data_IF_407122824343
#
_entry.id   IF_407122824343
#
_cell.length_a   1.000
_cell.length_b   1.000
_cell.length_c   1.000
_cell.angle_alpha   90.00
_cell.angle_beta   90.00
_cell.angle_gamma   90.00
#
_symmetry.space_group_name_H-M   'P 1'
#
loop_
_entity.id
_entity.type
_entity.pdbx_description
1 polymer ?
#
# COMPACT_ATOMS: atom_id res chain seq x y z
N UNK A 1 -26.51 9.62 -26.78
CA UNK A 1 -26.54 10.03 -25.64
C UNK A 1 -26.04 9.57 -25.16
N UNK A 2 -23.99 10.18 -24.96
CA UNK A 2 -23.15 9.90 -24.56
C UNK A 2 -22.89 9.95 -22.34
N UNK A 3 -23.52 9.09 -22.29
CA UNK A 3 -24.46 8.87 -20.68
C UNK A 3 -23.04 9.14 -19.69
N UNK A 4 -23.42 10.69 -19.01
CA UNK A 4 -22.40 11.15 -17.88
C UNK A 4 -22.46 10.34 -17.23
N UNK A 5 -20.82 9.73 -16.74
CA UNK A 5 -21.13 8.75 -15.70
C UNK A 5 -19.59 9.63 -14.65
N UNK A 6 -20.20 10.17 -13.49
CA UNK A 6 -19.48 10.46 -12.27
C UNK A 6 -18.63 9.69 -11.74
N UNK A 7 -17.14 9.73 -11.37
CA UNK A 7 -16.41 9.03 -10.80
C UNK A 7 -16.05 9.87 -9.69
N UNK A 8 -16.59 9.09 -8.26
CA UNK A 8 -16.36 9.50 -6.79
C UNK A 8 -14.87 8.92 -6.49
N UNK A 9 -13.78 9.63 -6.16
CA UNK A 9 -12.52 8.97 -5.14
C UNK A 9 -12.28 9.04 -4.09
N UNK A 10 -12.45 8.87 -3.38
CA UNK A 10 -12.55 8.54 -1.84
C UNK A 10 -11.08 8.42 -1.25
N UNK A 11 -10.17 9.36 -0.40
CA UNK A 11 -8.92 9.23 0.04
C UNK A 11 -9.07 8.59 1.59
N UNK A 12 -8.70 8.00 2.19
CA UNK A 12 -8.72 7.92 3.70
C UNK A 12 -7.53 7.38 4.31
N UNK A 13 -7.27 7.97 5.21
CA UNK A 13 -6.50 7.09 6.72
C UNK A 13 -6.92 6.74 7.82
N UNK A 14 -7.18 5.95 8.25
CA UNK A 14 -7.34 5.37 9.05
C UNK A 14 -6.22 5.69 10.34
N UNK A 15 -7.21 5.90 11.89
CA UNK A 15 -6.47 5.97 12.90
C UNK A 15 -5.58 4.87 13.48
N UNK A 16 -4.37 5.01 13.96
CA UNK A 16 -3.58 3.98 14.43
C UNK A 16 -4.47 2.77 15.51
N UNK A 17 -4.20 1.69 15.24
CA UNK A 17 -4.34 0.92 16.57
C UNK A 17 -4.76 1.18 18.27
N UNK A 18 -3.81 1.96 17.83
CA UNK A 18 -3.49 2.24 19.57
C UNK A 18 -4.05 3.97 19.85
N UNK A 19 -4.77 4.23 18.73
CA UNK A 19 -5.56 5.78 19.44
C UNK A 19 -7.12 5.21 19.76
N UNK A 20 -8.05 6.23 19.96
CA UNK A 20 -9.06 6.41 21.14
C UNK A 20 -10.01 6.10 19.97
N UNK A 21 -10.77 5.37 20.59
CA UNK A 21 -11.92 4.57 19.84
C UNK A 21 -13.25 5.61 19.54
N UNK A 22 -13.14 6.43 20.44
CA UNK A 22 -14.42 7.85 19.87
C UNK A 22 -13.67 8.20 18.56
N UNK A 23 -12.23 8.14 17.97
CA UNK A 23 -12.14 9.07 17.18
C UNK A 23 -12.43 8.05 15.82
N UNK A 24 -11.89 6.86 16.12
CA UNK A 24 -11.88 5.45 15.47
C UNK A 24 -13.18 5.28 14.88
N UNK A 25 -14.33 5.79 15.54
CA UNK A 25 -15.94 5.88 15.61
C UNK A 25 -16.51 6.88 15.07
N UNK A 26 -15.94 8.12 15.03
CA UNK A 26 -16.71 9.53 14.11
C UNK A 26 -15.53 8.97 12.91
N UNK A 27 -14.45 8.90 12.81
CA UNK A 27 -13.87 8.53 11.34
C UNK A 27 -14.55 7.65 10.29
N UNK A 28 -15.19 6.33 11.02
CA UNK A 28 -16.36 5.36 10.65
C UNK A 28 -17.71 6.02 10.20
N UNK A 29 -18.27 6.64 11.07
CA UNK A 29 -19.59 7.26 10.82
C UNK A 29 -18.74 8.52 9.65
N UNK A 30 -18.17 8.86 9.63
CA UNK A 30 -18.05 10.15 8.32
C UNK A 30 -17.32 9.66 7.20
N UNK A 31 -16.87 8.48 7.06
CA UNK A 31 -16.69 7.82 5.67
C UNK A 31 -18.16 6.88 5.63
N UNK A 32 -18.85 6.21 6.64
CA UNK A 32 -20.24 5.91 6.20
C UNK A 32 -21.06 6.97 5.86
N UNK A 33 -21.77 8.37 6.42
CA UNK A 33 -22.13 9.43 5.24
C UNK A 33 -21.55 9.80 4.03
N UNK A 34 -20.17 9.63 4.24
CA UNK A 34 -20.26 10.06 2.60
C UNK A 34 -19.76 9.29 1.47
N UNK A 35 -20.57 7.72 1.75
CA UNK A 35 -20.41 6.74 1.29
C UNK A 35 -22.02 6.88 0.68
N UNK A 36 -22.66 6.77 1.72
CA UNK A 36 -24.15 7.16 1.89
C UNK A 36 -24.64 8.51 0.45
N UNK A 37 -23.77 9.40 0.38
CA UNK A 37 -24.36 10.70 -0.28
C UNK A 37 -24.24 10.19 -1.33
N UNK A 38 -23.44 9.33 -1.75
CA UNK A 38 -22.94 8.93 -3.49
C UNK A 38 -24.22 8.01 -4.05
N UNK A 39 -24.80 9.04 -5.12
CA UNK A 39 -25.77 7.99 -5.69
C UNK A 39 -25.09 6.59 -6.20
N UNK A 40 -25.99 5.58 -6.42
CA UNK A 40 -26.09 4.29 -6.49
C UNK A 40 -25.38 3.77 -7.97
N UNK A 41 -25.86 4.91 -9.12
CA UNK A 41 -25.13 5.00 -10.72
C UNK A 41 -24.38 6.00 -10.64
N UNK A 42 -23.40 6.24 -9.48
CA UNK A 42 -21.99 6.74 -10.15
C UNK A 42 -21.01 5.83 -9.28
N UNK A 43 -19.76 6.03 -9.78
CA UNK A 43 -18.79 4.87 -9.53
C UNK A 43 -17.71 5.68 -8.26
N UNK A 44 -17.93 4.36 -7.58
CA UNK A 44 -17.03 4.61 -5.99
C UNK A 44 -15.55 4.02 -5.74
N UNK A 45 -14.60 4.75 -5.92
CA UNK A 45 -13.18 4.20 -5.40
C UNK A 45 -12.51 4.85 -3.93
N UNK A 46 -12.32 4.45 -3.53
CA UNK A 46 -11.81 4.09 -1.88
C UNK A 46 -10.86 3.46 -1.59
N UNK A 47 -9.47 4.61 -1.25
CA UNK A 47 -7.94 4.08 -1.57
C UNK A 47 -7.30 4.40 -0.13
N UNK A 48 -5.89 4.28 -0.03
CA UNK A 48 -5.38 4.44 0.87
C UNK A 48 -5.26 3.05 2.12
N UNK A 49 -5.28 3.91 3.30
CA UNK A 49 -4.81 3.28 4.09
C UNK A 49 -5.78 2.96 5.26
N UNK A 50 -6.30 1.76 5.72
CA UNK A 50 -7.14 1.03 6.29
C UNK A 50 -6.71 0.43 7.68
N UNK A 51 -5.29 0.43 7.63
CA UNK A 51 -4.73 -0.47 8.99
C UNK A 51 -5.81 -2.08 8.95
N UNK A 52 -6.56 -2.27 8.20
CA UNK A 52 -6.87 -3.68 8.07
C UNK A 52 -6.88 -4.52 8.08
N UNK A 53 -6.51 -5.42 8.57
CA UNK A 53 -5.47 -6.95 7.79
C UNK A 53 -6.83 -7.94 7.90
N UNK A 54 -6.96 -8.28 6.59
CA UNK A 54 -8.39 -8.37 6.14
C UNK A 54 -8.35 -10.43 6.01
N UNK A 55 -7.12 -10.62 5.87
CA UNK A 55 -6.64 -12.07 6.35
C UNK A 55 -6.55 -12.96 4.69
N UNK A 56 -5.92 -14.13 5.12
CA UNK A 56 -6.44 -15.03 4.11
C UNK A 56 -7.61 -15.80 3.36
N UNK A 57 -8.32 -15.94 4.92
CA UNK A 57 -9.57 -16.57 4.61
C UNK A 57 -10.42 -15.79 3.67
N UNK A 58 -11.54 -15.90 2.86
CA UNK A 58 -12.70 -15.44 2.36
C UNK A 58 -14.13 -16.04 2.81
N UNK A 59 -13.92 -16.80 4.42
CA UNK A 59 -15.42 -17.34 4.23
C UNK A 59 -16.05 -16.61 5.35
N UNK A 60 -17.11 -16.20 5.17
CA UNK A 60 -18.48 -14.72 5.54
C UNK A 60 -18.38 -13.96 4.29
N UNK A 61 -17.47 -13.96 3.91
CA UNK A 61 -16.82 -12.75 2.82
C UNK A 61 -16.93 -12.88 1.30
N UNK A 62 -17.19 -13.72 0.64
CA UNK A 62 -16.99 -14.36 -0.41
C UNK A 62 -17.38 -13.10 -1.72
N UNK A 63 -17.99 -12.35 -1.32
CA UNK A 63 -18.89 -11.06 -2.32
C UNK A 63 -17.90 -10.06 -2.75
N UNK A 64 -17.03 -9.92 -1.75
CA UNK A 64 -16.14 -9.21 -1.17
C UNK A 64 -15.03 -9.10 -1.35
N UNK A 65 -14.57 -9.90 -0.70
CA UNK A 65 -13.31 -10.57 -0.27
C UNK A 65 -12.48 -11.98 -1.99
N UNK A 66 -11.94 -11.27 -2.59
CA UNK A 66 -11.60 -12.30 -3.61
C UNK A 66 -10.34 -13.43 -3.93
N UNK A 67 -10.08 -13.58 -2.30
CA UNK A 67 -8.88 -14.70 -2.25
C UNK A 67 -7.89 -14.94 -1.67
N UNK A 68 -7.26 -13.66 -2.81
CA UNK A 68 -5.88 -13.09 -2.23
C UNK A 68 -5.67 -12.42 -0.96
N UNK A 69 -5.79 -13.32 0.43
CA UNK A 69 -5.43 -12.27 1.22
C UNK A 69 -4.55 -13.10 2.08
N UNK A 70 -3.31 -12.58 2.32
CA UNK A 70 -2.12 -13.46 3.36
C UNK A 70 -2.21 -13.51 5.25
N UNK A 71 -2.00 -13.62 5.85
CA UNK A 71 -1.82 -13.60 7.16
C UNK A 71 -3.39 -14.02 8.03
N UNK A 72 -3.51 -13.20 8.90
CA UNK A 72 -4.80 -13.71 9.79
C UNK A 72 -5.50 -12.33 10.04
N UNK A 73 -7.23 -12.79 10.01
CA UNK A 73 -7.78 -11.72 10.16
C UNK A 73 -7.47 -10.77 11.31
N UNK A 74 -7.82 -9.54 11.42
CA UNK A 74 -7.85 -8.58 13.09
C UNK A 74 -9.07 -7.65 12.91
N UNK A 75 -9.52 -7.16 13.95
CA UNK A 75 -10.90 -6.56 14.27
C UNK A 75 -10.70 -5.22 13.07
N UNK A 76 -9.81 -4.58 12.90
CA UNK A 76 -9.94 -3.37 11.59
C UNK A 76 -10.16 -4.31 10.43
N UNK A 77 -9.86 -5.48 9.84
CA UNK A 77 -10.13 -5.98 8.62
C UNK A 77 -11.76 -6.70 8.56
N UNK A 78 -12.15 -7.27 9.81
CA UNK A 78 -13.70 -7.66 9.87
C UNK A 78 -14.43 -6.37 9.63
N UNK A 79 -14.13 -5.38 10.12
CA UNK A 79 -14.69 -3.82 9.91
C UNK A 79 -15.06 -3.74 8.47
N UNK A 80 -13.62 -3.77 7.77
CA UNK A 80 -13.40 -3.67 6.84
C UNK A 80 -14.37 -3.67 5.76
N UNK A 81 -14.20 -5.56 5.86
CA UNK A 81 -14.88 -6.51 4.88
C UNK A 81 -16.52 -6.16 5.16
N UNK A 82 -17.04 -5.82 6.61
CA UNK A 82 -18.49 -5.59 6.97
C UNK A 82 -18.84 -4.43 5.91
N UNK A 83 -18.10 -3.19 6.16
CA UNK A 83 -18.13 -2.04 5.38
C UNK A 83 -18.46 -2.57 3.80
N UNK A 84 -17.18 -3.29 3.04
CA UNK A 84 -17.40 -3.33 1.72
C UNK A 84 -18.88 -4.25 1.57
N UNK A 85 -19.29 -5.03 2.48
CA UNK A 85 -20.76 -6.04 2.24
C UNK A 85 -21.79 -5.07 2.19
N UNK A 86 -21.65 -3.92 3.41
CA UNK A 86 -23.18 -3.43 3.10
C UNK A 86 -22.89 -2.22 2.24
N UNK A 87 -22.25 -1.70 1.66
CA UNK A 87 -21.75 -1.01 0.22
C UNK A 87 -21.69 -1.57 -0.94
N UNK A 88 -22.12 -3.07 -1.06
CA UNK A 88 -21.49 -3.98 -2.29
C UNK A 88 -20.42 -3.69 -3.15
N UNK A 89 -18.99 -3.08 -2.51
CA UNK A 89 -17.68 -3.15 -2.70
C UNK A 89 -17.06 -4.45 -2.64
N UNK A 90 -15.73 -4.19 -3.46
CA UNK A 90 -15.31 -4.98 -3.80
C UNK A 90 -13.80 -4.50 -3.31
N UNK A 91 -12.90 -5.42 -2.27
CA UNK A 91 -11.58 -5.01 -1.84
C UNK A 91 -10.49 -5.56 -2.96
N UNK A 92 -10.38 -4.17 -4.09
CA UNK A 92 -9.67 -4.95 -5.01
C UNK A 92 -8.17 -5.46 -4.90
N UNK A 93 -7.69 -5.11 -3.47
CA UNK A 93 -5.81 -5.77 -3.23
C UNK A 93 -6.31 -6.72 -2.76
N UNK A 94 -7.92 -7.83 -2.54
CA UNK A 94 -7.66 -9.14 -2.40
C UNK A 94 -8.03 -9.77 -3.67
N UNK A 95 -7.83 -9.44 -4.73
CA UNK A 95 -8.19 -9.56 -5.86
C UNK A 95 -7.24 -10.00 -6.92
N UNK A 96 -5.67 -9.01 -6.48
CA UNK A 96 -4.47 -9.44 -7.20
C UNK A 96 -3.50 -10.31 -6.43
N UNK A 97 -3.34 -11.72 -7.45
CA UNK A 97 -2.16 -12.14 -6.46
C UNK A 97 -1.21 -11.32 -6.77
N UNK A 98 -0.23 -11.32 -5.36
CA UNK A 98 0.79 -10.38 -5.22
C UNK A 98 2.01 -11.29 -4.99
N UNK A 99 3.43 -11.11 -5.49
CA UNK A 99 4.40 -12.07 -5.04
C UNK A 99 4.55 -11.63 -3.90
N UNK A 100 5.49 -12.53 -2.74
CA UNK A 100 4.90 -12.22 -1.33
C UNK A 100 6.48 -11.14 -1.37
N UNK A 101 7.19 -10.95 -2.32
CA UNK A 101 8.51 -10.09 -2.28
C UNK A 101 7.48 -8.47 -2.60
N UNK A 102 6.31 -8.21 -2.51
CA UNK A 102 5.44 -6.93 -2.62
C UNK A 102 4.46 -6.73 -2.00
N UNK A 103 4.04 -7.75 -0.73
CA UNK A 103 3.23 -7.81 0.15
C UNK A 103 3.39 -7.48 1.38
N UNK A 104 4.92 -6.71 1.35
CA UNK A 104 4.58 -6.31 3.05
C UNK A 104 5.65 -4.72 2.88
N UNK A 105 4.52 -3.69 2.58
CA UNK A 105 4.41 -2.39 2.68
C UNK A 105 5.45 -1.84 4.11
N UNK A 106 5.36 -2.34 4.62
CA UNK A 106 6.40 -2.48 6.09
C UNK A 106 6.88 -4.27 6.91
N UNK A 107 8.12 -3.82 6.55
CA UNK A 107 8.60 -4.76 7.92
C UNK A 107 9.05 -3.55 9.05
N UNK A 108 9.18 -4.17 10.11
CA UNK A 108 8.99 -4.05 11.58
C UNK A 108 10.62 -2.84 11.68
N UNK A 109 10.65 -1.98 12.16
CA UNK A 109 12.30 -1.31 12.21
C UNK A 109 12.80 -2.36 13.22
N UNK A 110 12.34 -2.70 13.98
CA UNK A 110 13.34 -3.67 14.44
C UNK A 110 14.07 -5.07 13.93
N UNK A 111 13.22 -5.60 12.95
CA UNK A 111 13.74 -6.56 12.21
C UNK A 111 14.95 -6.46 11.27
N UNK A 112 14.23 -4.93 10.59
CA UNK A 112 15.36 -4.01 10.29
C UNK A 112 16.90 -3.68 10.63
N UNK A 113 16.51 -3.56 12.07
CA UNK A 113 17.75 -2.95 12.91
C UNK A 113 18.36 -4.46 13.17
N UNK A 114 18.04 -4.99 13.60
CA UNK A 114 18.29 -6.87 13.83
C UNK A 114 19.38 -7.34 12.71
N UNK A 115 19.14 -7.50 11.64
CA UNK A 115 19.52 -7.45 11.06
C UNK A 115 20.39 -6.65 10.27
N UNK A 116 20.47 -5.30 10.27
CA UNK A 116 21.35 -4.82 10.05
C UNK A 116 22.69 -4.41 11.22
N UNK A 117 22.02 -4.80 12.47
CA UNK A 117 22.92 -5.04 13.37
C UNK A 117 23.90 -6.28 13.20
N UNK A 118 23.46 -7.42 12.94
CA UNK A 118 23.82 -8.54 12.37
C UNK A 118 25.43 -8.61 11.45
N UNK A 119 24.53 -7.56 10.31
CA UNK A 119 25.44 -7.29 8.77
C UNK A 119 26.53 -6.42 9.51
N UNK A 120 26.20 -5.37 10.62
CA UNK A 120 27.34 -4.80 11.00
C UNK A 120 28.89 -5.22 11.50
N UNK A 121 28.11 -6.39 12.65
CA UNK A 121 28.87 -6.87 13.69
C UNK A 121 29.84 -7.77 12.83
N UNK A 122 29.26 -8.07 11.94
CA UNK A 122 29.60 -9.50 10.57
C UNK A 122 30.82 -8.15 10.27
N UNK A 123 30.44 -7.35 9.23
CA UNK A 123 31.74 -6.43 9.08
C UNK A 123 32.37 -5.82 9.93
N UNK A 124 32.36 -5.52 10.64
CA UNK A 124 33.52 -4.46 11.87
C UNK A 124 34.06 -5.84 12.08
N UNK A 125 33.98 -7.41 12.48
CA UNK A 125 34.63 -7.86 12.56
C UNK A 125 35.63 -8.77 11.84
N UNK A 126 35.12 -8.19 10.59
CA UNK A 126 36.12 -8.90 9.46
C UNK A 126 37.36 -8.30 8.81
N UNK A 127 37.28 -6.55 8.71
CA UNK A 127 38.14 -5.88 8.30
C UNK A 127 38.58 -4.94 8.43
N UNK A 128 39.84 -4.84 8.07
CA UNK A 128 40.82 -3.19 8.43
C UNK A 128 39.86 -2.04 7.69
N UNK A 129 40.03 -0.56 8.89
CA UNK A 129 39.45 0.34 9.11
C UNK A 129 39.43 0.90 7.11
N UNK A 130 40.23 0.72 6.16
CA UNK A 130 40.36 1.21 4.78
C UNK A 130 39.47 0.14 3.88
N UNK A 131 39.03 -0.96 4.14
CA UNK A 131 38.20 -1.59 3.18
C UNK A 131 36.54 -1.20 3.75
N UNK A 132 36.42 -0.77 5.36
CA UNK A 132 34.91 -0.54 5.48
C UNK A 132 34.63 1.29 4.63
N UNK A 133 35.94 1.75 4.48
CA UNK A 133 35.72 3.41 4.00
C UNK A 133 35.38 2.88 2.54
N UNK A 134 36.38 2.29 1.83
CA UNK A 134 36.09 1.56 0.51
C UNK A 134 34.78 0.79 0.06
N UNK A 135 33.90 0.43 0.72
CA UNK A 135 32.82 -0.60 0.89
C UNK A 135 31.55 0.72 1.03
N UNK A 136 31.64 1.71 1.61
CA UNK A 136 30.85 2.73 2.06
C UNK A 136 30.56 3.63 1.02
N UNK A 137 31.75 4.24 0.56
CA UNK A 137 31.72 4.92 -0.69
C UNK A 137 31.55 4.20 -2.17
N UNK A 138 31.58 2.76 -2.50
CA UNK A 138 31.39 1.94 -3.69
C UNK A 138 29.68 1.83 -3.28
N UNK A 139 29.01 1.60 -2.06
CA UNK A 139 27.47 1.50 -2.09
C UNK A 139 27.44 3.43 -2.07
N UNK A 140 27.41 4.54 -1.77
CA UNK A 140 27.12 5.24 -1.94
C UNK A 140 27.17 6.14 -3.70
N UNK A 141 27.91 5.72 -4.01
CA UNK A 141 28.23 5.06 -5.51
C UNK A 141 27.55 4.94 -5.97
N UNK A 142 27.04 3.52 -5.88
CA UNK A 142 25.83 2.62 -6.80
C UNK A 142 24.31 2.73 -6.22
N UNK A 143 24.52 3.02 -5.32
CA UNK A 143 23.13 4.20 -4.70
C UNK A 143 22.65 5.40 -5.90
N UNK A 144 23.51 6.38 -5.99
CA UNK A 144 23.61 7.83 -7.18
C UNK A 144 23.17 7.02 -8.55
N UNK A 145 24.12 5.60 -8.95
CA UNK A 145 23.73 5.54 -9.65
C UNK A 145 22.56 4.47 -10.33
N UNK A 146 22.13 4.11 -9.71
CA UNK A 146 21.06 3.18 -9.39
C UNK A 146 19.69 4.42 -9.62
N UNK A 147 19.59 5.15 -8.61
CA UNK A 147 18.44 6.29 -8.22
C UNK A 147 18.46 7.09 -10.21
N UNK A 148 19.74 7.24 -10.33
CA UNK A 148 19.76 8.26 -11.61
C UNK A 148 18.95 7.46 -13.20
N UNK A 149 19.95 5.90 -13.16
CA UNK A 149 18.98 5.39 -14.08
C UNK A 149 17.47 5.28 -14.19
N UNK A 150 17.10 4.83 -12.58
CA UNK A 150 15.90 4.81 -12.23
C UNK A 150 14.69 6.37 -13.25
N UNK A 151 15.41 7.38 -12.49
CA UNK A 151 15.53 8.49 -13.49
C UNK A 151 14.54 9.01 -14.39
N UNK A 152 15.87 8.77 -15.34
CA UNK A 152 16.24 8.76 -16.70
C UNK A 152 14.88 7.80 -17.31
N UNK A 153 15.16 6.66 -17.10
CA UNK A 153 14.20 5.38 -17.47
C UNK A 153 12.67 6.02 -17.24
N UNK A 154 12.16 6.50 -15.97
CA UNK A 154 11.26 7.32 -15.81
C UNK A 154 11.22 8.49 -16.87
N UNK A 155 11.85 9.57 -17.05
CA UNK A 155 11.57 10.78 -17.62
C UNK A 155 11.46 10.18 -18.95
N UNK A 156 12.25 9.52 -19.44
CA UNK A 156 11.93 8.87 -21.33
C UNK A 156 10.20 8.41 -21.35
N UNK A 157 10.49 7.64 -20.25
CA UNK A 157 8.97 6.84 -20.75
C UNK A 157 7.47 7.56 -20.71
N UNK A 158 7.91 8.91 -19.58
CA UNK A 158 6.58 9.81 -19.76
C UNK A 158 7.03 11.02 -20.83
N UNK A 159 7.94 11.34 -20.98
CA UNK A 159 7.80 12.11 -22.07
C UNK A 159 7.55 11.25 -23.36
N UNK A 160 7.83 9.97 -23.21
CA UNK A 160 7.36 8.98 -24.64
C UNK A 160 5.48 8.98 -24.74
N UNK A 161 4.66 8.67 -23.70
CA UNK A 161 3.33 8.88 -23.41
C UNK A 161 2.77 10.43 -24.00
N UNK A 162 3.60 11.68 -23.39
CA UNK A 162 3.33 13.15 -23.29
C UNK A 162 3.35 12.89 -25.00
N UNK A 163 4.31 12.93 -26.00
CA UNK A 163 3.99 12.63 -27.63
C UNK A 163 3.06 11.72 -28.08
N UNK A 164 2.87 10.67 -27.46
CA UNK A 164 2.27 9.87 -28.08
C UNK A 164 0.42 10.22 -27.90
N UNK A 165 0.41 11.18 -26.70
CA UNK A 165 -0.85 11.54 -26.22
C UNK A 165 -1.15 13.02 -26.83
N UNK A 166 -0.83 13.64 -27.49
CA UNK A 166 -0.01 15.19 -28.35
C UNK A 166 -0.27 15.14 -29.21
N UNK A 167 -0.23 13.63 -29.74
CA UNK A 167 -0.94 13.80 -31.56
C UNK A 167 -2.00 13.67 -31.88
N UNK A 168 -3.06 14.47 -31.63
CA UNK A 168 -4.47 13.92 -31.34
C UNK A 168 -5.28 15.10 -32.27
#
# INVERSE_FOLDING_TARGET
>A
MVGECTLNIVSAYTPQVGLDEEIKRHFREGLDDIVRSILPSERLFIGRDFNGHIGSSAVGYTEVHSGFGVGERNGGGTSLLDFAKAFGLVIANSSFPKRDEHLVTYKSVQDKVEAKKAAYLRFVGSSGEEEKRANSERYKVARKEKKMVVMEAKTTTFTRLYKELGNK
#
